data_IF_657571219730
#
_entry.id   IF_657571219730
#
_cell.length_a   1.000
_cell.length_b   1.000
_cell.length_c   1.000
_cell.angle_alpha   90.00
_cell.angle_beta   90.00
_cell.angle_gamma   90.00
#
_symmetry.space_group_name_H-M   'P 1'
#
loop_
_entity.id
_entity.type
_entity.pdbx_description
1 polymer ?
#
# COMPACT_ATOMS: atom_id res chain seq x y z
N UNK A 1 52.01 -32.38 40.86
CA UNK A 1 50.80 -32.83 40.59
C UNK A 1 50.11 -31.61 39.49
N UNK A 2 50.40 -32.03 38.25
CA UNK A 2 49.76 -31.30 37.19
C UNK A 2 49.04 -31.95 36.04
N UNK A 3 48.95 -33.38 36.63
CA UNK A 3 48.03 -34.25 35.76
C UNK A 3 46.44 -34.34 35.09
N UNK A 4 46.01 -33.31 36.35
CA UNK A 4 44.26 -33.65 36.33
C UNK A 4 44.03 -32.50 35.74
N UNK A 5 44.50 -31.61 35.23
CA UNK A 5 44.19 -30.19 34.78
C UNK A 5 43.76 -30.72 32.85
N UNK A 6 44.66 -31.63 32.29
CA UNK A 6 44.98 -32.32 31.36
C UNK A 6 43.79 -32.91 30.62
N UNK A 7 42.69 -33.32 31.39
CA UNK A 7 41.84 -34.25 31.01
C UNK A 7 40.32 -33.47 30.90
N UNK A 8 40.45 -32.64 31.68
CA UNK A 8 39.70 -31.30 31.81
C UNK A 8 39.08 -30.64 30.25
N UNK A 9 40.19 -30.54 29.65
CA UNK A 9 39.88 -29.53 29.23
C UNK A 9 38.82 -30.16 27.40
N UNK A 10 39.23 -31.58 26.59
CA UNK A 10 38.89 -32.12 25.67
C UNK A 10 37.26 -32.01 25.87
N UNK A 11 36.68 -32.50 26.91
CA UNK A 11 35.21 -32.54 27.45
C UNK A 11 34.56 -31.20 27.22
N UNK A 12 35.21 -30.52 27.90
CA UNK A 12 34.33 -28.80 27.93
C UNK A 12 34.75 -28.10 26.64
N UNK A 13 35.68 -28.29 26.40
CA UNK A 13 35.81 -28.01 24.38
C UNK A 13 34.68 -28.17 23.71
N UNK A 14 34.83 -29.84 23.88
CA UNK A 14 33.12 -30.70 22.92
C UNK A 14 31.81 -29.92 23.37
N UNK A 15 31.66 -29.67 24.76
CA UNK A 15 30.27 -28.72 25.02
C UNK A 15 29.90 -27.31 24.68
N UNK A 16 31.12 -26.95 24.70
CA UNK A 16 31.25 -25.58 24.13
C UNK A 16 31.22 -25.63 22.73
N UNK A 17 32.03 -26.52 21.82
CA UNK A 17 31.24 -26.16 20.30
C UNK A 17 30.06 -26.95 20.01
N UNK A 18 29.34 -27.74 21.02
CA UNK A 18 28.15 -28.44 20.65
C UNK A 18 26.81 -27.15 21.36
N UNK A 19 26.91 -26.47 21.93
CA UNK A 19 26.30 -25.31 22.65
C UNK A 19 26.48 -24.03 21.44
N UNK A 20 27.45 -23.93 20.83
CA UNK A 20 27.43 -22.47 19.56
C UNK A 20 27.20 -23.54 18.62
N UNK A 21 27.03 -24.94 18.12
CA UNK A 21 26.49 -25.29 16.80
C UNK A 21 24.65 -24.95 17.10
N UNK A 22 23.90 -25.31 18.42
CA UNK A 22 22.85 -25.16 18.99
C UNK A 22 22.43 -23.71 18.93
N UNK A 23 23.20 -23.21 19.69
CA UNK A 23 23.14 -21.64 19.58
C UNK A 23 22.72 -21.12 17.78
N UNK A 24 24.03 -21.44 16.82
CA UNK A 24 24.04 -21.31 15.80
C UNK A 24 22.20 -21.49 14.86
N UNK A 25 22.05 -22.83 15.01
CA UNK A 25 20.98 -23.36 14.33
C UNK A 25 19.71 -22.77 15.05
N UNK A 26 19.43 -22.18 16.06
CA UNK A 26 18.43 -21.95 16.75
C UNK A 26 18.65 -20.29 16.35
N UNK A 27 19.26 -19.44 15.87
CA UNK A 27 19.69 -17.92 15.42
C UNK A 27 19.22 -17.99 13.49
N UNK A 28 19.55 -19.37 13.03
CA UNK A 28 19.10 -19.20 11.49
C UNK A 28 17.72 -19.30 11.73
N UNK A 29 17.17 -20.48 12.69
CA UNK A 29 15.62 -20.70 12.33
C UNK A 29 14.68 -18.98 12.90
N UNK A 30 15.47 -18.46 13.53
CA UNK A 30 15.09 -17.22 14.31
C UNK A 30 14.80 -16.47 12.74
N UNK A 31 15.97 -16.19 12.74
CA UNK A 31 16.20 -15.11 11.41
C UNK A 31 15.38 -15.89 10.21
N UNK A 32 15.28 -17.11 9.72
CA UNK A 32 14.65 -17.32 8.80
C UNK A 32 12.92 -17.07 9.08
N UNK A 33 12.58 -17.29 10.43
CA UNK A 33 11.21 -17.05 10.95
C UNK A 33 10.79 -15.17 10.46
N UNK A 34 11.89 -14.70 10.85
CA UNK A 34 11.60 -13.07 10.74
C UNK A 34 11.93 -12.79 9.10
N UNK A 35 12.42 -13.54 8.36
CA UNK A 35 12.35 -12.86 6.58
C UNK A 35 11.28 -13.56 6.01
N UNK A 36 10.70 -14.92 6.32
CA UNK A 36 8.97 -14.91 5.76
C UNK A 36 8.25 -14.11 6.69
N UNK A 37 8.21 -13.94 7.71
CA UNK A 37 7.43 -12.69 8.52
C UNK A 37 7.16 -11.46 7.76
N UNK A 38 8.63 -11.32 6.99
CA UNK A 38 8.85 -10.02 6.89
C UNK A 38 7.95 -9.68 5.27
N UNK A 39 8.25 -11.13 4.15
CA UNK A 39 7.88 -11.00 2.91
C UNK A 39 6.59 -11.27 2.76
N UNK A 40 5.35 -12.01 4.41
CA UNK A 40 4.32 -11.72 4.51
C UNK A 40 3.45 -10.46 4.61
N UNK A 41 4.05 -9.88 5.06
CA UNK A 41 3.85 -8.68 5.37
C UNK A 41 3.59 -7.53 4.79
N UNK A 42 4.76 -7.45 3.82
CA UNK A 42 5.10 -6.84 2.49
C UNK A 42 4.81 -7.15 1.11
N UNK A 43 4.60 -8.12 1.09
CA UNK A 43 4.57 -8.54 -0.34
C UNK A 43 2.72 -9.71 -0.65
N UNK A 44 2.50 -9.96 0.85
CA UNK A 44 1.11 -10.72 0.67
C UNK A 44 0.19 -9.22 0.87
N UNK A 45 -0.88 -9.77 -0.09
CA UNK A 45 -2.11 -8.86 0.07
C UNK A 45 -2.91 -8.72 1.09
N UNK A 46 -3.33 -8.05 1.99
CA UNK A 46 -4.45 -8.29 3.23
C UNK A 46 -5.71 -8.55 2.62
N UNK A 47 -5.88 -7.68 1.09
CA UNK A 47 -7.22 -8.28 0.66
C UNK A 47 -7.10 -7.54 -0.60
N UNK A 48 -7.00 -8.63 -1.37
CA UNK A 48 -6.26 -8.62 -3.16
C UNK A 48 -7.84 -8.03 -3.89
N UNK A 49 -8.59 -7.91 -3.48
CA UNK A 49 -10.23 -7.52 -4.73
C UNK A 49 -11.21 -6.63 -3.75
N UNK A 50 -10.92 -4.80 -3.99
CA UNK A 50 -11.72 -4.02 -3.64
C UNK A 50 -11.27 -3.16 -5.06
N UNK A 51 -12.92 -2.62 -4.88
CA UNK A 51 -13.77 -1.95 -5.63
C UNK A 51 -14.00 -0.65 -5.04
N UNK A 52 -13.40 0.91 -5.48
CA UNK A 52 -13.90 1.98 -5.28
C UNK A 52 -14.32 3.22 -6.27
N UNK A 53 -15.55 3.73 -6.20
CA UNK A 53 -15.47 4.67 -7.16
C UNK A 53 -15.45 5.86 -6.08
N UNK A 54 -15.27 7.11 -7.24
CA UNK A 54 -15.67 8.39 -7.29
C UNK A 54 -14.78 9.65 -8.37
N UNK A 55 -14.78 10.43 -8.15
CA UNK A 55 -14.08 11.79 -9.07
C UNK A 55 -12.63 11.27 -8.46
N UNK A 56 -12.14 10.54 -9.70
CA UNK A 56 -10.26 11.23 -9.80
C UNK A 56 -10.02 12.29 -9.46
N UNK A 57 -9.03 12.77 -8.73
CA UNK A 57 -8.73 14.45 -8.44
C UNK A 57 -7.30 14.52 -8.99
N UNK A 58 -6.44 14.00 -9.08
CA UNK A 58 -5.31 13.63 -9.46
C UNK A 58 -4.48 12.62 -9.69
N UNK A 59 -3.49 12.17 -10.22
CA UNK A 59 -2.52 11.60 -10.30
C UNK A 59 -0.86 11.72 -10.51
N UNK A 60 -0.37 11.79 -9.44
CA UNK A 60 1.31 12.52 -9.96
C UNK A 60 2.39 11.60 -9.67
N UNK A 61 3.19 11.71 -10.25
CA UNK A 61 4.34 11.24 -9.87
C UNK A 61 5.50 11.91 -8.68
N UNK A 62 5.40 11.32 -7.80
CA UNK A 62 5.77 11.72 -6.42
C UNK A 62 7.63 10.97 -6.04
N UNK A 63 8.41 10.89 -5.57
CA UNK A 63 9.02 10.77 -4.44
C UNK A 63 10.68 10.88 -4.87
N UNK A 64 11.73 11.41 -4.04
CA UNK A 64 13.37 11.74 -4.16
C UNK A 64 14.18 10.38 -4.82
N UNK A 65 13.81 9.66 -4.24
CA UNK A 65 14.57 8.11 -4.87
C UNK A 65 13.80 7.10 -5.31
N UNK A 66 12.74 6.55 -4.68
CA UNK A 66 11.56 6.15 -5.40
C UNK A 66 10.84 6.69 -6.06
N UNK A 67 10.80 6.92 -6.98
CA UNK A 67 9.37 7.76 -7.89
C UNK A 67 8.37 6.78 -8.20
N UNK A 68 7.54 6.95 -7.31
CA UNK A 68 6.48 5.95 -7.47
C UNK A 68 4.49 6.79 -8.02
N UNK A 69 3.29 6.71 -8.83
CA UNK A 69 2.58 7.03 -8.93
C UNK A 69 1.81 7.21 -8.14
N UNK A 70 0.98 8.01 -7.41
CA UNK A 70 0.21 8.30 -6.19
C UNK A 70 -0.82 9.18 -6.77
N UNK A 71 -2.06 8.70 -6.72
CA UNK A 71 -3.45 9.29 -6.72
C UNK A 71 -4.02 9.35 -5.73
N UNK A 72 -5.20 10.16 -5.93
CA UNK A 72 -6.14 10.86 -5.11
C UNK A 72 -7.66 10.53 -5.26
N UNK A 73 -8.54 10.19 -5.00
CA UNK A 73 -10.01 9.94 -5.39
C UNK A 73 -11.00 10.46 -4.03
N UNK A 74 -11.89 11.14 -4.77
CA UNK A 74 -12.75 12.07 -3.81
C UNK A 74 -13.75 11.66 -4.05
N UNK A 75 -14.59 10.28 -2.78
CA UNK A 75 -15.70 10.05 -2.37
C UNK A 75 -16.81 11.04 -2.06
N UNK A 76 -17.53 11.21 -2.81
CA UNK A 76 -18.94 12.05 -2.32
C UNK A 76 -19.90 11.10 -1.48
N UNK A 77 -19.76 10.92 -0.14
CA UNK A 77 -20.13 10.44 0.84
C UNK A 77 -21.48 10.85 1.70
N UNK A 78 -22.78 10.64 1.69
CA UNK A 78 -23.58 10.94 2.94
C UNK A 78 -23.61 10.03 4.35
N UNK A 79 -23.01 10.60 5.08
CA UNK A 79 -22.79 10.34 6.64
C UNK A 79 -24.60 10.20 7.22
N UNK A 80 -25.16 9.59 7.34
CA UNK A 80 -26.07 10.05 8.10
C UNK A 80 -25.79 10.17 9.50
N UNK A 81 -26.17 11.42 9.97
CA UNK A 81 -26.10 12.16 11.00
C UNK A 81 -25.05 13.48 11.29
N UNK A 82 -24.42 13.89 10.49
CA UNK A 82 -23.80 15.15 10.25
C UNK A 82 -24.44 15.69 9.24
N UNK A 83 -24.91 17.24 9.67
CA UNK A 83 -24.87 18.19 8.56
C UNK A 83 -23.23 18.46 7.94
N UNK A 84 -23.61 18.03 6.26
CA UNK A 84 -22.60 18.47 5.83
C UNK A 84 -22.11 17.53 4.58
N UNK A 85 -21.97 17.67 3.05
CA UNK A 85 -20.52 17.05 1.99
C UNK A 85 -19.64 16.90 2.90
N UNK A 86 -19.46 15.75 3.14
CA UNK A 86 -17.94 15.31 3.90
C UNK A 86 -17.43 14.51 2.11
N UNK A 87 -16.52 15.19 1.76
CA UNK A 87 -15.83 14.44 0.91
C UNK A 87 -14.55 13.65 1.65
N UNK A 88 -14.76 12.01 0.99
CA UNK A 88 -14.05 11.14 1.87
C UNK A 88 -12.84 11.06 1.08
N UNK A 89 -11.05 11.19 0.69
CA UNK A 89 -10.51 11.06 0.35
C UNK A 89 -9.75 9.78 0.08
N UNK A 90 -9.60 9.18 -0.95
CA UNK A 90 -9.05 8.12 -0.91
C UNK A 90 -7.79 8.10 -1.61
N UNK A 91 -6.32 7.94 -0.84
CA UNK A 91 -4.95 8.16 -1.27
C UNK A 91 -4.69 6.18 -1.88
N UNK A 92 -4.13 6.42 -2.95
CA UNK A 92 -3.68 5.45 -3.56
C UNK A 92 -2.46 4.91 -4.41
N UNK A 93 -1.83 4.12 -4.60
CA UNK A 93 -0.55 4.34 -5.15
C UNK A 93 -0.80 3.21 -6.89
N UNK A 94 -0.12 3.46 -7.72
CA UNK A 94 -0.20 3.02 -8.96
C UNK A 94 1.08 2.59 -9.42
N UNK A 95 1.65 1.06 -9.05
CA UNK A 95 2.67 0.15 -9.62
C UNK A 95 3.12 0.37 -10.93
N UNK A 96 1.75 -0.17 -11.86
CA UNK A 96 1.81 0.28 -13.39
C UNK A 96 2.20 1.41 -14.33
N UNK A 97 3.17 2.34 -14.49
CA UNK A 97 3.61 2.97 -15.26
C UNK A 97 2.54 3.59 -16.66
N UNK A 98 1.54 2.51 -17.08
CA UNK A 98 0.76 2.65 -18.28
C UNK A 98 -0.61 2.68 -17.86
N UNK A 99 -0.92 1.96 -16.31
CA UNK A 99 -1.97 2.65 -16.20
C UNK A 99 -1.87 3.49 -15.09
N UNK A 100 -1.34 4.26 -14.87
CA UNK A 100 -0.88 5.71 -14.52
C UNK A 100 -0.99 6.58 -14.95
N UNK A 101 -0.46 6.38 -16.13
CA UNK A 101 -0.85 7.39 -17.84
C UNK A 101 -2.01 7.39 -18.06
N UNK A 102 -3.17 6.46 -17.87
CA UNK A 102 -4.39 6.27 -17.97
C UNK A 102 -4.91 7.09 -17.20
N UNK A 103 -5.08 6.64 -15.90
CA UNK A 103 -5.58 8.01 -14.79
C UNK A 103 -5.16 9.07 -15.15
N UNK A 104 -3.95 9.80 -15.62
CA UNK A 104 -3.76 11.15 -15.58
C UNK A 104 -4.64 11.34 -16.55
N UNK A 105 -4.98 10.65 -18.07
CA UNK A 105 -6.03 11.27 -18.69
C UNK A 105 -7.32 11.28 -18.09
N UNK A 106 -7.82 10.89 -17.07
CA UNK A 106 -9.02 10.82 -16.27
C UNK A 106 -9.54 11.55 -15.62
N UNK A 107 -8.12 12.20 -15.38
CA UNK A 107 -8.25 13.33 -13.98
C UNK A 107 -9.74 14.26 -14.39
N UNK A 108 -10.31 14.31 -13.33
CA UNK A 108 -11.14 15.14 -12.80
C UNK A 108 -13.13 14.25 -13.87
N UNK A 109 -12.45 13.17 -14.10
CA UNK A 109 -13.84 11.93 -14.46
C UNK A 109 -13.98 11.16 -13.07
N UNK A 110 -15.31 10.81 -13.73
CA UNK A 110 -16.00 9.55 -12.34
C UNK A 110 -15.47 8.30 -12.73
N UNK A 111 -14.72 7.55 -12.04
CA UNK A 111 -14.09 6.34 -12.01
C UNK A 111 -14.04 5.08 -10.98
N UNK A 112 -14.37 3.74 -11.60
CA UNK A 112 -14.39 2.94 -10.51
C UNK A 112 -13.04 2.59 -10.83
N UNK A 113 -12.34 2.55 -9.79
CA UNK A 113 -10.94 1.73 -9.53
C UNK A 113 -10.56 0.05 -8.70
N UNK A 114 -10.22 -0.52 -9.07
CA UNK A 114 -10.10 -1.75 -8.29
C UNK A 114 -8.81 -1.71 -7.62
N UNK A 115 -8.45 -2.01 -6.81
CA UNK A 115 -7.25 -1.82 -5.86
C UNK A 115 -6.87 -3.03 -4.67
N UNK A 116 -5.34 -3.52 -4.46
CA UNK A 116 -5.18 -4.38 -3.72
C UNK A 116 -4.48 -3.89 -2.26
N UNK A 117 -5.03 -4.22 -1.17
CA UNK A 117 -4.66 -3.46 0.15
C UNK A 117 -3.55 -4.50 0.81
N UNK A 118 -2.43 -3.88 1.36
CA UNK A 118 -0.83 -4.55 1.87
C UNK A 118 -0.89 -4.06 3.17
N UNK A 119 -0.76 -4.98 4.49
CA UNK A 119 -0.16 -4.94 6.11
C UNK A 119 0.92 -3.40 5.47
N UNK A 120 1.79 -3.69 5.02
CA UNK A 120 3.03 -2.46 5.02
C UNK A 120 3.05 -1.97 3.49
N UNK A 121 3.52 -0.80 3.75
CA UNK A 121 3.93 0.27 2.03
C UNK A 121 5.82 -0.08 2.22
N UNK A 122 5.98 -0.82 0.57
CA UNK A 122 7.20 -0.46 0.08
C UNK A 122 7.60 1.05 -0.49
N UNK A 123 8.40 1.89 -0.37
CA UNK A 123 9.01 2.90 -1.23
C UNK A 123 9.43 2.78 -2.55
N UNK A 124 9.48 1.68 -3.18
CA UNK A 124 9.66 1.43 -4.26
C UNK A 124 8.37 1.46 -5.09
N UNK A 125 7.28 0.67 -4.46
CA UNK A 125 6.19 0.18 -4.99
C UNK A 125 4.88 1.64 -4.31
N UNK A 126 5.18 2.06 -3.36
CA UNK A 126 4.12 3.42 -3.15
C UNK A 126 3.73 3.67 -1.94
N UNK A 127 3.46 5.02 -1.88
CA UNK A 127 3.41 5.60 -0.40
C UNK A 127 2.06 5.13 0.28
N UNK A 128 0.85 4.70 -0.12
CA UNK A 128 -0.18 4.30 -0.02
C UNK A 128 0.05 2.08 0.43
N UNK A 129 -1.13 2.06 1.63
CA UNK A 129 -1.22 0.55 1.56
C UNK A 129 -1.85 0.18 0.19
N UNK A 130 -2.87 1.47 -0.18
CA UNK A 130 -3.65 0.55 -1.41
C UNK A 130 -3.10 0.86 -2.71
N UNK A 131 -3.31 -0.01 -3.64
CA UNK A 131 -2.20 -0.74 -4.77
C UNK A 131 -3.34 -0.42 -5.53
N UNK A 132 -3.54 0.20 -6.81
CA UNK A 132 -4.66 0.11 -7.57
C UNK A 132 -3.87 -0.84 -8.69
N UNK A 133 -4.94 -1.33 -9.65
CA UNK A 133 -3.69 -2.33 -10.47
C UNK A 133 -4.64 -2.05 -11.80
N UNK A 134 -6.62 -2.25 -11.89
CA UNK A 134 -6.95 -1.54 -13.03
C UNK A 134 -8.36 -1.24 -12.41
N UNK A 135 -8.98 -0.54 -14.34
CA UNK A 135 -9.40 0.63 -14.05
C UNK A 135 -11.30 -0.35 -14.29
N UNK A 136 -12.46 -0.49 -13.54
CA UNK A 136 -13.40 -1.15 -13.63
C UNK A 136 -13.90 -0.41 -14.67
N UNK A 137 -14.12 0.82 -14.50
CA UNK A 137 -15.04 1.56 -15.10
C UNK A 137 -14.83 3.30 -14.86
N UNK A 138 -14.83 4.00 -16.46
CA UNK A 138 -15.07 5.23 -16.39
C UNK A 138 -15.92 6.25 -16.96
N UNK A 139 -16.68 6.80 -16.40
CA UNK A 139 -17.39 7.74 -16.50
C UNK A 139 -17.29 9.10 -16.90
N UNK A 140 -17.47 10.24 -17.76
CA UNK A 140 -17.03 11.41 -18.00
C UNK A 140 -18.18 12.35 -16.83
N UNK A 141 -17.86 13.16 -16.38
CA UNK A 141 -18.93 13.98 -15.25
C UNK A 141 -19.90 14.36 -16.57
N UNK A 142 -20.92 14.27 -16.24
CA UNK A 142 -22.02 14.84 -16.77
C UNK A 142 -22.35 16.43 -16.83
N UNK A 143 -22.39 17.24 -18.07
CA UNK A 143 -22.45 18.33 -18.27
C UNK A 143 -23.24 18.92 -18.09
N UNK A 144 -23.31 19.48 -16.55
CA UNK A 144 -24.04 20.00 -16.10
C UNK A 144 -24.63 21.51 -16.97
N UNK A 145 -25.50 20.88 -17.96
CA UNK A 145 -25.73 22.19 -18.58
C UNK A 145 -26.67 23.45 -17.99
N UNK A 146 -25.94 24.22 -18.22
CA UNK A 146 -25.72 25.85 -17.39
C UNK A 146 -27.79 25.93 -17.46
N UNK A 147 -28.34 25.62 -16.61
CA UNK A 147 -29.89 25.96 -16.90
C UNK A 147 -29.61 27.62 -16.98
N UNK A 148 -30.54 27.95 -18.13
CA UNK A 148 -30.57 29.34 -18.79
C UNK A 148 -31.30 29.60 -17.42
N UNK A 149 -30.58 30.77 -16.82
CA UNK A 149 -31.58 31.65 -15.77
C UNK A 149 -32.04 32.35 -16.80
N UNK A 150 -33.70 32.00 -17.07
CA UNK A 150 -34.73 33.16 -17.92
C UNK A 150 -34.11 34.62 -17.13
N UNK A 151 -34.25 35.52 -18.54
CA UNK A 151 -34.01 37.15 -18.11
C UNK A 151 -34.93 37.65 -17.11
N UNK A 152 -34.62 37.85 -16.07
CA UNK A 152 -35.39 38.60 -14.70
C UNK A 152 -35.81 39.61 -15.36
N UNK A 153 -37.47 39.42 -15.90
CA UNK A 153 -38.61 40.35 -16.06
C UNK A 153 -38.97 41.06 -14.98
N UNK A 154 -38.14 42.15 -14.40
CA UNK A 154 -38.47 43.02 -13.33
C UNK A 154 -40.22 43.76 -14.26
N UNK A 155 -41.21 43.18 -13.38
CA UNK A 155 -42.19 44.17 -13.21
C UNK A 155 -42.20 44.83 -12.20
#
# INVERSE_FOLDING_TARGET
MPIEQQYLNPCFNEKQKLMKKTFLIILAIVVAGLLIFGYIWFYVPFSDSGVKAGILNNVKHKGVIFKTYEGELIQSGFRPGQQGLQSNEFNFSVEDKQLAIKLMSLSGQNVKLHYKEYYGVLPWRGYSKFVVDSIVASEPMPVIQQQEIPPYTGE
#
